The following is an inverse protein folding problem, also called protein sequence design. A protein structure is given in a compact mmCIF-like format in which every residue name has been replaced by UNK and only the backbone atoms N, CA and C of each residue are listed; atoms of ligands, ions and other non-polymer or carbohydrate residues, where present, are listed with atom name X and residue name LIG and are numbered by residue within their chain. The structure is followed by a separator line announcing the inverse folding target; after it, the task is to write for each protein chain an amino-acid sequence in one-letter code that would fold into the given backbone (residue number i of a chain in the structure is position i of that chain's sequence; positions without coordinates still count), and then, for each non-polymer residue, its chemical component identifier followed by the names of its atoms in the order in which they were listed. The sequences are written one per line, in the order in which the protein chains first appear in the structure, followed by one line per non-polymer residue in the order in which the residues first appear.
data_IF_368169355111
#
_entry.id   IF_368169355111
#
_cell.length_a   1.000
_cell.length_b   1.000
_cell.length_c   1.000
_cell.angle_alpha   90.00
_cell.angle_beta   90.00
_cell.angle_gamma   90.00
#
_symmetry.space_group_name_H-M   'P 1'
#
loop_
_entity.id
_entity.type
_entity.pdbx_description
1 polymer ?
#
# COMPACT_ATOMS: atom_id res chain seq x y z
N UNK A 1 25.42 -5.38 -6.80
CA UNK A 1 24.98 -4.03 -6.99
C UNK A 1 24.45 -3.56 -7.88
N UNK A 2 23.37 -2.84 -7.71
CA UNK A 2 22.32 -2.65 -8.66
C UNK A 2 22.71 -0.42 -8.12
N UNK A 3 22.77 -0.23 -9.39
CA UNK A 3 23.20 1.31 -9.43
C UNK A 3 21.89 1.91 -9.52
N UNK A 4 21.79 2.95 -8.22
CA UNK A 4 20.47 3.56 -7.97
C UNK A 4 20.23 4.60 -9.32
N UNK A 5 19.40 4.52 -10.06
CA UNK A 5 18.39 5.60 -11.00
C UNK A 5 17.80 6.19 -10.57
N UNK A 6 18.00 7.62 -10.99
CA UNK A 6 17.03 8.81 -10.41
C UNK A 6 15.57 8.38 -9.73
N UNK A 7 15.74 8.14 -8.64
CA UNK A 7 14.19 8.05 -7.92
C UNK A 7 12.76 8.30 -8.55
N UNK A 8 12.59 6.95 -9.12
CA UNK A 8 11.63 6.79 -10.00
C UNK A 8 10.49 6.74 -8.81
N UNK A 9 9.12 7.45 -9.31
CA UNK A 9 8.21 7.54 -7.75
C UNK A 9 7.92 6.37 -7.94
N UNK A 10 8.06 4.94 -8.06
CA UNK A 10 7.78 3.63 -7.66
C UNK A 10 8.37 3.41 -6.31
N UNK A 11 9.76 4.36 -6.02
CA UNK A 11 10.50 4.27 -4.76
C UNK A 11 9.80 4.99 -3.93
N UNK A 12 9.37 5.82 -4.11
CA UNK A 12 8.50 7.11 -3.22
C UNK A 12 7.22 6.61 -2.83
N UNK A 13 6.66 5.85 -3.84
CA UNK A 13 5.49 4.73 -3.29
C UNK A 13 5.79 3.38 -2.57
N UNK A 14 7.17 3.23 -2.80
CA UNK A 14 7.05 1.74 -2.12
C UNK A 14 8.04 2.46 -0.55
N UNK A 15 8.86 3.73 -0.22
CA UNK A 15 8.48 4.30 0.85
C UNK A 15 7.73 4.48 1.48
N UNK A 16 6.67 4.93 0.85
CA UNK A 16 5.26 5.35 1.40
C UNK A 16 4.62 4.00 1.78
N UNK A 17 3.96 3.24 1.12
CA UNK A 17 3.98 1.86 1.31
C UNK A 17 4.83 1.34 2.20
N UNK A 18 5.86 1.27 2.69
CA UNK A 18 6.89 1.18 2.88
C UNK A 18 6.48 1.51 5.02
N UNK A 19 6.40 2.55 4.81
CA UNK A 19 5.26 3.37 5.81
C UNK A 19 4.47 2.78 6.62
N UNK A 20 3.19 2.38 5.81
CA UNK A 20 2.02 1.77 5.56
C UNK A 20 1.96 0.28 5.25
N UNK A 21 3.27 -0.31 5.47
CA UNK A 21 3.68 -1.69 5.27
C UNK A 21 2.30 -2.91 6.41
N UNK A 22 2.02 -2.29 7.29
CA UNK A 22 1.47 -3.16 8.34
C UNK A 22 0.15 -3.07 7.39
N UNK A 23 -0.26 -2.34 7.37
CA UNK A 23 -1.68 -1.75 6.98
C UNK A 23 -1.97 -2.86 5.38
N UNK A 24 -0.76 -2.18 4.51
CA UNK A 24 -0.71 -3.12 3.13
C UNK A 24 -0.45 -4.71 3.19
N UNK A 25 -0.08 -4.94 4.15
CA UNK A 25 0.34 -6.35 4.38
C UNK A 25 -1.00 -6.84 4.79
N UNK A 26 -2.07 -6.60 5.87
CA UNK A 26 -3.55 -6.73 6.67
C UNK A 26 -4.27 -6.63 5.32
N UNK A 27 -4.34 -5.56 4.19
CA UNK A 27 -5.09 -5.57 3.06
C UNK A 27 -4.54 -6.83 2.32
N UNK A 28 -3.33 -6.58 1.61
CA UNK A 28 -2.97 -8.18 1.28
C UNK A 28 -3.21 -9.71 1.58
N UNK A 29 -3.61 -9.53 2.91
CA UNK A 29 -3.55 -11.14 3.32
C UNK A 29 -5.25 -11.29 3.22
N UNK A 30 -6.01 -10.23 3.49
CA UNK A 30 -7.43 -10.17 2.92
C UNK A 30 -7.93 -10.26 1.78
N UNK A 31 -7.57 -9.59 0.77
CA UNK A 31 -7.43 -9.95 -0.85
C UNK A 31 -7.09 -11.50 -1.21
N UNK A 32 -5.71 -11.85 -0.86
CA UNK A 32 -5.41 -13.25 -0.64
C UNK A 32 -6.20 -14.62 -0.47
N UNK A 33 -7.02 -14.19 0.99
CA UNK A 33 -7.11 -15.41 1.78
C UNK A 33 -8.70 -15.34 0.91
N UNK A 34 -8.91 -14.22 0.18
CA UNK A 34 -10.43 -14.71 -0.63
C UNK A 34 -10.41 -13.48 -2.07
N UNK A 35 -9.15 -14.31 -2.74
CA UNK A 35 -8.97 -13.95 -4.27
C UNK A 35 -9.94 -14.16 -5.09
N UNK A 36 -10.84 -15.06 -4.73
CA UNK A 36 -11.87 -15.38 -5.91
C UNK A 36 -13.01 -14.41 -6.03
N UNK A 37 -13.47 -14.12 -5.17
CA UNK A 37 -14.40 -12.83 -4.60
C UNK A 37 -14.06 -11.47 -4.12
N UNK A 38 -12.65 -11.03 -4.56
CA UNK A 38 -12.63 -9.45 -4.71
C UNK A 38 -13.50 -8.73 -5.51
N UNK A 39 -14.37 -8.37 -3.98
CA UNK A 39 -15.43 -7.42 -4.73
C UNK A 39 -15.19 -6.06 -3.88
N UNK A 40 -15.11 -5.10 -4.67
CA UNK A 40 -15.94 -3.60 -3.79
C UNK A 40 -16.70 -3.83 -2.58
N UNK A 41 -16.16 -3.77 -1.75
CA UNK A 41 -16.20 -3.81 -0.09
C UNK A 41 -15.63 -5.19 0.86
N UNK A 42 -15.11 -6.46 0.31
CA UNK A 42 -14.88 -7.30 1.04
C UNK A 42 -13.48 -6.61 1.89
N UNK A 43 -12.46 -6.20 1.55
CA UNK A 43 -11.27 -5.47 2.69
C UNK A 43 -11.67 -4.18 2.58
N UNK A 44 -12.96 -3.07 2.41
CA UNK A 44 -12.60 -1.75 2.49
C UNK A 44 -12.26 -1.10 3.52
N UNK A 45 -12.16 -1.82 4.83
CA UNK A 45 -11.50 -1.37 6.24
C UNK A 45 -10.18 -1.07 6.38
N UNK A 46 -9.47 -2.02 5.35
CA UNK A 46 -8.23 -2.39 5.29
C UNK A 46 -7.76 -1.41 4.22
N UNK A 47 -8.38 -1.13 3.52
CA UNK A 47 -8.21 -0.09 2.15
C UNK A 47 -8.66 1.17 2.79
N UNK A 48 -9.28 1.53 3.90
CA UNK A 48 -9.49 3.07 4.31
C UNK A 48 -8.09 3.03 4.74
N UNK A 49 -7.58 2.36 5.95
CA UNK A 49 -6.56 2.38 6.81
C UNK A 49 -5.05 2.71 5.59
N UNK A 50 -4.96 1.83 4.86
CA UNK A 50 -4.17 2.19 3.97
C UNK A 50 -4.32 3.19 3.10
N UNK A 51 -5.12 3.92 2.60
CA UNK A 51 -5.33 4.57 2.10
C UNK A 51 -5.09 5.96 2.40
N UNK A 52 -5.70 6.38 4.49
CA UNK A 52 -5.13 7.41 5.03
C UNK A 52 -3.86 7.51 5.56
N UNK A 53 -2.91 6.43 5.97
CA UNK A 53 -1.96 6.37 6.46
C UNK A 53 -0.85 6.79 4.81
N UNK A 54 -1.65 6.07 3.01
CA UNK A 54 -0.66 6.78 1.79
C UNK A 54 -0.92 8.03 1.76
N UNK A 55 -2.53 9.07 2.07
CA UNK A 55 -2.25 10.05 2.23
C UNK A 55 -1.55 10.81 2.83
N UNK A 56 -1.69 10.48 4.06
CA UNK A 56 -0.62 11.06 5.27
C UNK A 56 1.05 11.13 4.77
N UNK A 57 1.26 10.18 3.93
CA UNK A 57 2.59 9.96 3.69
C UNK A 57 2.82 10.73 1.86
N UNK A 58 1.65 10.58 1.33
CA UNK A 58 1.81 11.99 0.09
C UNK A 58 1.83 13.16 0.03
N UNK A 59 0.67 13.66 1.31
CA UNK A 59 1.12 14.96 1.90
C UNK A 59 2.37 15.40 2.47
N UNK A 60 3.22 14.49 2.77
CA UNK A 60 4.78 15.05 3.61
C UNK A 60 5.29 14.86 2.14
N UNK A 61 5.29 16.14 1.67
CA UNK A 61 6.74 16.64 0.74
C UNK A 61 6.00 17.85 0.16
#
# INVERSE_FOLDING_TARGET
MQPAKPTRPIQKFAAAASKCTSEAAVYGKCIVADYNSVHKDKCAAEFIKLKDCYLKAYKSK
#
